data_IF_460168117425
#
_entry.id   IF_460168117425
#
_cell.length_a   1.000
_cell.length_b   1.000
_cell.length_c   1.000
_cell.angle_alpha   90.00
_cell.angle_beta   90.00
_cell.angle_gamma   90.00
#
_symmetry.space_group_name_H-M   'P 1'
#
loop_
_entity.id
_entity.type
_entity.pdbx_description
1 polymer ?
#
# COMPACT_ATOMS: atom_id res chain seq x y z
N UNK A 1 -23.48 -13.38 -1.11
CA UNK A 1 -22.26 -12.81 -2.08
C UNK A 1 -21.29 -12.16 -1.50
N UNK A 2 -21.47 -11.12 -1.32
CA UNK A 2 -20.71 -9.47 -0.31
C UNK A 2 -20.26 -10.25 0.47
N UNK A 3 -20.40 -11.25 1.35
CA UNK A 3 -20.03 -11.41 2.80
C UNK A 3 -18.45 -12.53 1.96
N UNK A 4 -19.03 -13.58 1.25
CA UNK A 4 -17.77 -14.55 0.61
C UNK A 4 -17.07 -13.53 -0.13
N UNK A 5 -17.29 -12.37 -0.72
CA UNK A 5 -15.98 -11.95 -1.42
C UNK A 5 -15.24 -11.22 -0.36
N UNK A 6 -15.81 -10.71 0.37
CA UNK A 6 -14.96 -10.09 1.63
C UNK A 6 -14.03 -11.14 2.33
N UNK A 7 -14.58 -12.61 2.58
CA UNK A 7 -13.87 -13.30 2.92
C UNK A 7 -12.90 -13.97 2.29
N UNK A 8 -13.11 -13.77 1.29
CA UNK A 8 -11.91 -14.34 0.46
C UNK A 8 -10.83 -13.11 0.11
N UNK A 9 -11.29 -12.11 0.70
CA UNK A 9 -10.35 -10.79 -0.08
C UNK A 9 -9.56 -11.01 1.78
N UNK A 10 -10.54 -11.11 2.40
CA UNK A 10 -9.31 -11.17 3.65
C UNK A 10 -8.61 -12.18 3.92
N UNK A 11 -8.69 -13.55 3.23
CA UNK A 11 -7.87 -14.43 2.93
C UNK A 11 -6.52 -14.51 2.40
N UNK A 12 -7.07 -13.69 1.20
CA UNK A 12 -6.25 -13.47 0.27
C UNK A 12 -4.71 -11.94 0.75
N UNK A 13 -5.20 -11.10 1.60
CA UNK A 13 -4.33 -10.25 2.31
C UNK A 13 -3.64 -11.25 3.54
N UNK A 14 -4.27 -11.66 3.92
CA UNK A 14 -3.66 -13.10 5.28
C UNK A 14 -2.68 -13.58 4.59
N UNK A 15 -2.41 -14.20 3.46
CA UNK A 15 -1.57 -14.82 2.77
C UNK A 15 -0.10 -13.91 2.35
N UNK A 16 -0.13 -12.59 2.70
CA UNK A 16 0.45 -11.49 2.65
C UNK A 16 1.60 -11.49 3.81
N UNK A 17 0.88 -11.89 4.69
CA UNK A 17 2.03 -11.99 5.47
C UNK A 17 3.19 -12.98 5.84
N UNK A 18 2.90 -14.63 5.74
CA UNK A 18 4.05 -15.49 5.16
C UNK A 18 4.83 -15.04 3.79
N UNK A 19 4.22 -14.64 3.26
CA UNK A 19 5.49 -13.92 2.04
C UNK A 19 6.34 -13.10 2.35
N UNK A 20 6.18 -12.48 3.43
CA UNK A 20 6.86 -11.03 3.92
C UNK A 20 7.51 -11.92 4.91
N UNK A 21 7.29 -12.72 5.83
CA UNK A 21 8.08 -13.59 6.76
C UNK A 21 9.28 -14.17 5.83
N UNK A 22 8.57 -15.06 4.63
CA UNK A 22 9.57 -15.85 3.40
C UNK A 22 10.72 -14.83 2.94
N UNK A 23 10.35 -13.65 2.39
CA UNK A 23 11.25 -12.75 2.58
C UNK A 23 12.47 -11.94 3.55
N UNK A 24 11.96 -12.43 4.78
CA UNK A 24 12.82 -11.85 5.82
C UNK A 24 13.68 -12.76 5.80
N UNK A 25 13.49 -14.37 5.94
CA UNK A 25 14.16 -15.41 5.95
C UNK A 25 15.70 -15.85 4.89
N UNK A 26 15.03 -15.57 4.13
CA UNK A 26 15.76 -15.86 3.07
C UNK A 26 16.84 -14.66 2.53
N UNK A 27 16.73 -13.30 3.38
CA UNK A 27 17.49 -12.20 3.15
C UNK A 27 18.84 -11.87 4.31
N UNK A 28 20.02 -11.66 3.86
CA UNK A 28 20.76 -11.51 4.43
C UNK A 28 20.79 -9.43 4.44
N UNK A 29 21.11 -9.08 5.67
CA UNK A 29 20.93 -7.26 5.56
C UNK A 29 21.62 -6.50 4.19
N UNK A 30 22.81 -7.28 3.94
CA UNK A 30 23.14 -6.84 2.35
C UNK A 30 22.61 -7.00 1.26
N UNK A 31 21.62 -7.79 1.16
CA UNK A 31 20.54 -7.95 -0.17
C UNK A 31 19.39 -7.96 0.40
N UNK A 32 18.78 -7.56 1.62
CA UNK A 32 17.37 -7.30 2.16
C UNK A 32 16.58 -6.30 1.55
N UNK A 33 17.56 -5.25 0.64
CA UNK A 33 16.57 -3.77 0.22
C UNK A 33 16.43 -4.78 -1.27
N UNK A 34 17.13 -5.06 -1.75
CA UNK A 34 17.65 -5.88 -3.30
C UNK A 34 16.34 -7.11 -3.56
N UNK A 35 15.99 -7.96 -2.53
CA UNK A 35 14.80 -9.63 -2.44
C UNK A 35 13.43 -8.52 -2.34
N UNK A 36 13.28 -7.25 -0.89
CA UNK A 36 11.89 -6.75 -1.30
C UNK A 36 12.08 -5.97 -2.13
N UNK A 37 13.04 -5.25 -2.64
CA UNK A 37 12.62 -4.89 -4.10
C UNK A 37 12.20 -5.34 -5.33
N UNK A 38 12.86 -6.74 -5.37
CA UNK A 38 12.38 -7.55 -6.62
C UNK A 38 11.22 -8.06 -6.27
N UNK A 39 10.48 -8.58 -4.86
CA UNK A 39 8.95 -8.78 -4.53
C UNK A 39 8.66 -8.25 -4.77
N UNK A 40 8.50 -7.14 -4.28
CA UNK A 40 7.54 -5.64 -4.64
C UNK A 40 7.55 -5.20 -6.41
N UNK A 41 8.26 -5.86 -7.33
CA UNK A 41 8.80 -5.26 -8.47
C UNK A 41 7.90 -6.14 -9.03
N UNK A 42 7.98 -8.09 -8.58
CA UNK A 42 6.81 -8.70 -8.89
C UNK A 42 5.22 -8.55 -8.60
N UNK A 43 5.17 -7.69 -8.15
CA UNK A 43 3.78 -7.77 -7.17
C UNK A 43 3.26 -6.09 -8.48
N UNK A 44 4.14 -5.21 -8.75
CA UNK A 44 3.58 -4.36 -9.50
C UNK A 44 3.59 -4.66 -10.84
N UNK A 45 4.38 -5.62 -11.08
CA UNK A 45 4.60 -6.36 -12.26
C UNK A 45 2.75 -7.30 -12.97
N UNK A 46 2.99 -8.21 -11.39
CA UNK A 46 1.39 -8.75 -11.25
C UNK A 46 -0.04 -7.90 -11.52
N UNK A 47 -0.07 -6.90 -10.94
CA UNK A 47 -0.65 -5.58 -11.17
C UNK A 47 -1.06 -4.98 -12.83
N UNK A 48 0.04 -4.80 -13.47
CA UNK A 48 -0.20 -4.02 -14.83
C UNK A 48 -0.51 -5.15 -15.40
N UNK A 49 0.01 -6.97 -15.54
CA UNK A 49 -0.47 -7.88 -16.14
C UNK A 49 -2.32 -8.17 -16.22
N UNK A 50 -2.37 -7.73 -14.76
CA UNK A 50 -3.99 -8.04 -14.63
C UNK A 50 -4.85 -7.21 -15.41
N UNK A 51 -4.16 -5.56 -15.33
CA UNK A 51 -4.73 -5.17 -16.02
C UNK A 51 -5.26 -5.25 -17.06
N UNK A 52 -3.93 -5.70 -18.09
CA UNK A 52 -3.90 -6.26 -19.10
C UNK A 52 -5.17 -6.92 -19.81
N UNK A 53 -4.95 -8.55 -19.00
CA UNK A 53 -5.59 -9.38 -18.86
C UNK A 53 -6.98 -8.55 -18.83
N UNK A 54 -7.44 -7.91 -18.04
CA UNK A 54 -8.65 -7.29 -17.86
C UNK A 54 -9.03 -6.62 -18.99
N UNK A 55 -8.34 -5.71 -19.66
CA UNK A 55 -8.66 -5.06 -20.93
C UNK A 55 -8.75 -5.79 -21.84
N UNK A 56 -8.03 -7.27 -22.32
CA UNK A 56 -8.18 -7.78 -22.96
C UNK A 56 -9.96 -8.63 -22.92
N UNK A 57 -9.58 -8.88 -22.09
CA UNK A 57 -11.45 -9.82 -22.11
C UNK A 57 -12.55 -8.61 -21.72
N UNK A 58 -12.68 -7.64 -21.42
CA UNK A 58 -13.30 -6.33 -21.86
C UNK A 58 -13.54 -5.51 -23.06
N UNK A 59 -12.36 -5.83 -23.76
CA UNK A 59 -11.88 -4.82 -24.71
C UNK A 59 -12.81 -5.00 -26.24
N UNK A 60 -14.17 -5.65 -26.05
CA UNK A 60 -15.08 -6.14 -26.91
C UNK A 60 -16.65 -5.21 -26.10
N UNK A 61 -16.73 -4.78 -24.97
CA UNK A 61 -17.33 -3.97 -23.92
C UNK A 61 -17.48 -2.75 -24.33
N UNK A 62 -18.62 -2.38 -25.11
CA UNK A 62 -18.41 -0.67 -25.56
C UNK A 62 -19.15 0.08 -23.75
N UNK A 63 -19.07 1.16 -23.89
CA UNK A 63 -19.80 2.01 -22.83
C UNK A 63 -21.51 2.34 -23.23
N UNK A 64 -22.19 1.95 -24.17
CA UNK A 64 -23.38 1.96 -24.61
C UNK A 64 -23.62 0.24 -24.19
N UNK A 65 -23.32 -0.54 -24.03
CA UNK A 65 -23.05 -2.03 -23.84
C UNK A 65 -24.44 -2.16 -22.14
N UNK A 66 -25.31 -3.27 -22.39
CA UNK A 66 -26.53 -3.50 -21.73
C UNK A 66 -25.88 -4.49 -20.74
N UNK A 67 -26.44 -4.19 -19.40
CA UNK A 67 -26.05 -5.27 -18.49
C UNK A 67 -26.32 -6.41 -18.71
N UNK A 68 -26.91 -7.29 -19.67
CA UNK A 68 -26.86 -8.34 -20.54
C UNK A 68 -25.77 -8.93 -21.11
N UNK A 69 -24.79 -7.93 -21.88
CA UNK A 69 -24.02 -8.02 -22.55
C UNK A 69 -22.76 -8.10 -21.59
N UNK A 70 -22.92 -7.43 -20.90
CA UNK A 70 -21.88 -7.51 -19.21
C UNK A 70 -21.94 -8.65 -18.87
N UNK A 71 -22.72 -9.71 -18.30
CA UNK A 71 -22.42 -10.01 -17.72
C UNK A 71 -21.74 -11.37 -18.46
N UNK A 72 -21.16 -11.57 -19.35
CA UNK A 72 -20.53 -12.75 -19.81
C UNK A 72 -19.41 -12.60 -19.92
N UNK A 73 -18.67 -11.44 -20.32
CA UNK A 73 -17.13 -11.38 -19.99
C UNK A 73 -16.69 -11.39 -18.44
N UNK A 74 -17.69 -10.38 -17.49
CA UNK A 74 -17.62 -10.80 -16.45
C UNK A 74 -17.42 -11.75 -15.36
N UNK A 75 -18.20 -12.82 -15.90
CA UNK A 75 -18.33 -14.07 -15.58
C UNK A 75 -17.06 -14.46 -16.42
N UNK A 76 -16.64 -14.85 -17.03
CA UNK A 76 -15.12 -15.11 -17.39
C UNK A 76 -14.16 -14.44 -16.63
N UNK A 77 -13.95 -13.26 -16.50
CA UNK A 77 -12.95 -12.66 -15.30
C UNK A 77 -12.69 -13.13 -14.19
N UNK A 78 -13.86 -13.73 -13.76
CA UNK A 78 -14.01 -14.38 -12.37
C UNK A 78 -14.07 -15.75 -11.95
N UNK A 79 -13.77 -16.06 -13.37
CA UNK A 79 -13.01 -17.54 -13.70
C UNK A 79 -11.84 -17.87 -14.06
N UNK A 80 -11.68 -16.82 -15.43
CA UNK A 80 -10.18 -16.43 -15.41
C UNK A 80 -9.10 -16.30 -14.59
N UNK A 81 -9.54 -14.92 -14.04
CA UNK A 81 -8.42 -14.32 -13.01
C UNK A 81 -8.00 -15.35 -11.85
N UNK A 82 -8.91 -15.64 -11.25
CA UNK A 82 -8.73 -16.40 -10.16
C UNK A 82 -7.62 -17.96 -10.25
N UNK A 83 -7.90 -18.59 -11.53
CA UNK A 83 -7.54 -19.44 -12.17
C UNK A 83 -5.89 -19.59 -12.08
N UNK A 84 -5.84 -18.18 -12.79
CA UNK A 84 -4.46 -18.13 -13.26
C UNK A 84 -3.93 -17.71 -11.93
N UNK A 85 -4.25 -16.89 -10.78
CA UNK A 85 -3.42 -16.93 -9.52
C UNK A 85 -3.32 -18.20 -8.62
N UNK A 86 -4.49 -18.70 -9.01
CA UNK A 86 -4.11 -20.15 -8.50
C UNK A 86 -2.90 -21.18 -8.59
N UNK A 87 -2.78 -20.89 -10.19
CA UNK A 87 -1.85 -21.39 -10.45
C UNK A 87 -0.54 -21.34 -10.75
N UNK A 88 0.05 -20.09 -10.76
CA UNK A 88 0.92 -19.32 -10.83
C UNK A 88 0.98 -19.62 -8.68
N UNK A 89 0.19 -19.42 -8.43
CA UNK A 89 0.25 -19.02 -6.54
C UNK A 89 1.12 -20.78 -6.30
N UNK A 90 -0.05 -21.95 -7.13
CA UNK A 90 1.00 -23.34 -6.75
C UNK A 90 2.27 -23.53 -7.62
N UNK A 91 2.73 -23.31 -8.75
CA UNK A 91 3.70 -23.14 -8.95
C UNK A 91 5.03 -22.88 -8.11
N UNK A 92 4.17 -21.59 -8.06
CA UNK A 92 5.62 -20.92 -6.73
C UNK A 92 6.15 -21.01 -5.40
N UNK A 93 4.33 -22.15 -5.16
CA UNK A 93 4.94 -22.16 -3.43
C UNK A 93 5.00 -24.19 -3.36
N UNK A 94 5.42 -24.51 -4.43
CA UNK A 94 5.61 -26.37 -4.35
C UNK A 94 7.27 -26.25 -4.03
N UNK A 95 7.14 -26.42 -3.73
CA UNK A 95 9.18 -27.02 -2.87
C UNK A 95 9.90 -26.03 -2.63
N UNK A 96 9.63 -25.00 -2.59
CA UNK A 96 10.46 -23.61 -2.03
C UNK A 96 10.73 -23.71 -1.00
N UNK A 97 9.68 -23.76 0.17
CA UNK A 97 9.93 -24.42 1.17
C UNK A 97 11.21 -25.16 1.78
N UNK A 98 11.05 -26.41 1.18
CA UNK A 98 11.71 -27.75 1.29
C UNK A 98 13.35 -27.02 1.27
N UNK A 99 13.56 -26.09 -0.22
CA UNK A 99 14.97 -26.36 -0.70
C UNK A 99 15.87 -24.96 -0.02
N UNK A 100 14.55 -23.79 0.52
CA UNK A 100 15.83 -22.40 0.65
C UNK A 100 15.00 -22.01 2.23
N UNK A 101 14.38 -22.82 2.97
CA UNK A 101 14.20 -22.34 3.68
C UNK A 101 15.14 -22.64 5.16
N UNK A 102 15.62 -21.74 5.84
CA UNK A 102 16.55 -21.80 7.14
C UNK A 102 15.87 -22.55 8.11
N UNK A 103 14.64 -23.41 8.25
CA UNK A 103 13.85 -23.75 9.19
C UNK A 103 14.35 -24.80 10.13
N UNK A 104 15.55 -25.62 9.42
CA UNK A 104 15.78 -26.80 9.90
C UNK A 104 16.61 -26.76 11.34
N UNK A 105 17.29 -25.11 11.08
CA UNK A 105 17.74 -24.64 12.30
C UNK A 105 17.33 -24.03 13.53
N UNK A 106 15.69 -23.66 13.07
CA UNK A 106 14.74 -22.93 13.84
C UNK A 106 13.59 -24.08 14.42
N UNK A 107 13.47 -25.48 14.09
CA UNK A 107 12.98 -26.53 14.38
C UNK A 107 12.84 -26.48 15.64
N UNK A 108 13.85 -26.09 16.57
CA UNK A 108 14.46 -26.26 18.04
C UNK A 108 13.36 -24.88 19.00
N UNK A 109 13.34 -23.67 18.47
CA UNK A 109 12.96 -22.70 18.65
C UNK A 109 11.18 -22.59 18.42
N UNK A 110 11.04 -23.64 18.15
CA UNK A 110 8.80 -24.15 17.35
C UNK A 110 8.12 -23.94 18.46
N UNK A 111 8.80 -24.48 20.11
CA UNK A 111 8.04 -24.60 20.96
C UNK A 111 7.73 -23.10 21.49
N UNK A 112 8.42 -22.13 21.25
CA UNK A 112 8.46 -21.04 22.30
C UNK A 112 7.39 -19.94 21.66
N UNK A 113 7.17 -19.24 20.26
CA UNK A 113 7.12 -18.91 19.63
C UNK A 113 5.69 -18.63 19.58
N UNK A 114 4.83 -20.10 19.18
CA UNK A 114 3.67 -20.20 18.80
C UNK A 114 2.64 -20.11 20.32
N UNK A 115 2.78 -19.46 21.19
CA UNK A 115 2.30 -19.30 22.16
C UNK A 115 2.17 -17.70 22.20
N UNK A 116 2.88 -16.46 21.42
CA UNK A 116 2.00 -15.28 21.59
C UNK A 116 1.02 -14.71 20.82
N UNK A 117 -0.32 -14.76 22.14
CA UNK A 117 -1.29 -14.14 21.54
C UNK A 117 -1.60 -13.05 20.82
N UNK A 118 -2.50 -12.67 20.04
CA UNK A 118 -2.58 -11.62 19.47
C UNK A 118 -2.54 -10.03 20.52
N UNK A 119 -3.27 -10.54 21.76
CA UNK A 119 -3.06 -9.24 22.56
C UNK A 119 -2.22 -9.32 23.35
N UNK A 120 -1.03 -9.98 23.55
CA UNK A 120 0.31 -9.91 24.03
C UNK A 120 1.28 -9.30 22.63
N UNK A 121 1.27 -9.59 21.75
CA UNK A 121 1.44 -8.71 20.01
C UNK A 121 1.49 -7.24 20.41
N UNK A 122 -0.09 -7.13 20.67
CA UNK A 122 -0.70 -5.55 20.54
C UNK A 122 0.04 -4.90 21.79
N UNK A 123 0.40 -6.06 22.81
CA UNK A 123 1.31 -5.62 24.34
C UNK A 123 2.59 -4.81 24.07
N UNK A 124 3.07 -5.56 23.14
CA UNK A 124 4.78 -5.60 22.63
C UNK A 124 4.72 -4.86 21.75
N UNK A 125 4.01 -4.39 20.51
CA UNK A 125 4.16 -3.30 20.38
C UNK A 125 3.41 -1.70 20.89
N UNK A 126 2.61 -1.88 21.47
CA UNK A 126 2.90 -0.74 22.37
C UNK A 126 3.69 -0.36 23.79
N UNK A 127 4.40 -1.75 24.63
CA UNK A 127 5.50 -1.81 25.53
C UNK A 127 6.77 -0.40 25.09
N UNK A 128 7.12 -0.13 24.00
CA UNK A 128 8.28 0.89 23.70
C UNK A 128 8.00 2.01 23.39
N UNK A 129 8.25 3.12 23.77
CA UNK A 129 7.97 4.60 23.18
C UNK A 129 8.09 4.42 21.95
N UNK A 130 9.83 3.79 21.53
CA UNK A 130 10.07 4.16 20.14
C UNK A 130 9.16 3.46 18.93
N UNK A 131 8.89 1.61 19.40
CA UNK A 131 8.15 1.21 18.88
C UNK A 131 6.19 1.64 18.67
N UNK A 132 5.80 2.68 19.83
CA UNK A 132 4.17 3.71 19.33
C UNK A 132 4.95 4.36 18.43
N UNK A 133 5.94 5.34 18.05
CA UNK A 133 6.56 5.69 17.23
C UNK A 133 6.79 5.78 15.83
N UNK A 134 6.95 4.50 15.89
CA UNK A 134 6.86 3.83 14.51
C UNK A 134 5.81 3.39 13.83
N UNK A 135 4.62 2.73 14.91
CA UNK A 135 3.67 2.53 14.14
C UNK A 135 2.75 3.86 13.41
N UNK A 136 3.00 4.89 14.46
CA UNK A 136 2.36 5.79 14.16
C UNK A 136 2.39 6.34 12.92
N UNK A 137 4.05 6.06 12.85
CA UNK A 137 4.84 6.92 11.60
C UNK A 137 3.91 5.98 10.43
N UNK A 138 3.78 4.64 10.31
CA UNK A 138 3.41 3.78 9.50
C UNK A 138 1.70 3.87 9.71
N UNK A 139 1.52 4.31 9.98
CA UNK A 139 -0.20 4.24 9.90
C UNK A 139 -0.38 5.81 9.45
N UNK A 140 0.13 6.95 9.90
CA UNK A 140 0.42 8.33 9.17
C UNK A 140 0.23 8.32 7.31
N UNK A 141 1.63 7.14 7.30
CA UNK A 141 2.31 7.42 5.97
C UNK A 141 1.07 6.70 5.40
N UNK A 142 0.84 5.28 5.32
CA UNK A 142 0.14 4.39 5.31
C UNK A 142 -1.90 4.95 4.67
N UNK A 143 -2.16 5.77 5.51
CA UNK A 143 -3.36 6.75 5.16
C UNK A 143 -2.95 7.79 4.48
N UNK A 144 -2.37 8.87 4.52
CA UNK A 144 -1.76 9.25 3.48
C UNK A 144 -1.66 8.95 2.00
N UNK A 145 -0.73 7.88 2.00
CA UNK A 145 -0.65 7.18 1.10
C UNK A 145 -1.49 6.50 0.25
N UNK A 146 -2.93 6.17 0.87
CA UNK A 146 -4.12 5.30 0.28
C UNK A 146 -5.10 6.16 0.14
N UNK A 147 -5.28 7.32 0.46
CA UNK A 147 -6.37 8.47 0.93
C UNK A 147 -6.90 8.75 -0.35
N UNK A 148 -5.94 8.76 -1.67
CA UNK A 148 -6.55 8.75 -3.11
C UNK A 148 -6.89 8.03 -3.58
N UNK A 149 -6.66 6.64 -3.39
CA UNK A 149 -7.26 5.49 -3.87
C UNK A 149 -8.68 5.60 -4.52
N UNK A 150 -9.90 5.94 -3.60
CA UNK A 150 -10.82 6.78 -4.12
C UNK A 150 -11.74 7.27 -4.80
N UNK A 151 -10.43 8.21 -4.91
CA UNK A 151 -10.72 10.07 -5.48
C UNK A 151 -10.14 10.15 -6.78
N UNK A 152 -8.82 9.48 -6.70
CA UNK A 152 -8.14 9.45 -8.36
C UNK A 152 -9.15 9.26 -9.74
N UNK A 153 -9.85 8.20 -9.38
CA UNK A 153 -10.58 8.01 -10.82
C UNK A 153 -11.69 8.96 -10.75
N UNK A 154 -12.30 9.20 -9.96
CA UNK A 154 -13.10 10.43 -10.00
C UNK A 154 -13.21 11.64 -10.32
N UNK A 155 -11.95 11.96 -9.77
CA UNK A 155 -10.37 13.16 -10.48
C UNK A 155 -10.58 13.09 -11.61
N UNK A 156 -10.14 11.66 -12.33
CA UNK A 156 -9.92 11.94 -14.01
C UNK A 156 -10.80 12.21 -14.43
N UNK A 157 -12.81 11.48 -14.00
CA UNK A 157 -13.95 11.62 -14.98
C UNK A 157 -14.17 13.11 -14.58
N UNK A 158 -14.40 13.66 -13.74
CA UNK A 158 -14.67 14.81 -12.86
C UNK A 158 -14.30 16.46 -13.45
N UNK A 159 -12.89 16.12 -13.38
CA UNK A 159 -11.72 17.49 -13.81
C UNK A 159 -11.67 17.59 -14.90
N UNK A 160 -11.59 15.93 -15.67
CA UNK A 160 -10.32 15.79 -16.83
C UNK A 160 -11.64 15.59 -18.13
N UNK A 161 -12.68 14.96 -17.74
CA UNK A 161 -13.72 14.46 -18.88
C UNK A 161 -13.13 13.25 -19.24
N UNK A 162 -12.61 12.31 -18.55
CA UNK A 162 -12.18 11.22 -19.49
C UNK A 162 -13.11 10.04 -19.42
N UNK A 163 -12.98 9.73 -20.29
CA UNK A 163 -14.51 7.96 -19.99
C UNK A 163 -13.18 6.50 -19.09
N UNK A 164 -14.44 5.87 -18.99
CA UNK A 164 -13.99 4.73 -17.77
C UNK A 164 -12.26 4.28 -18.26
N UNK A 165 -12.84 3.84 -19.85
CA UNK A 165 -11.24 3.11 -20.35
C UNK A 165 -10.01 4.53 -20.09
N UNK A 166 -10.08 5.10 -19.91
CA UNK A 166 -9.23 6.44 -19.85
C UNK A 166 -8.86 6.54 -18.14
N UNK A 167 -9.66 6.24 -17.27
CA UNK A 167 -9.14 6.59 -15.73
C UNK A 167 -8.68 5.21 -15.19
N UNK A 168 -8.89 4.05 -15.85
CA UNK A 168 -8.14 3.16 -15.63
C UNK A 168 -6.77 2.96 -16.35
N UNK A 169 -6.38 3.60 -17.24
CA UNK A 169 -4.72 4.00 -17.46
C UNK A 169 -4.30 4.97 -16.27
N UNK A 170 -5.12 5.71 -15.72
CA UNK A 170 -4.34 5.84 -14.20
C UNK A 170 -3.43 5.41 -13.69
N UNK A 171 -4.34 4.20 -13.27
CA UNK A 171 -3.87 3.10 -11.90
C UNK A 171 -2.49 2.51 -13.14
N UNK A 172 -2.43 2.17 -14.74
CA UNK A 172 -1.36 1.83 -15.27
C UNK A 172 0.11 3.01 -14.91
N UNK A 173 -0.57 3.75 -15.25
CA UNK A 173 0.35 5.28 -15.18
C UNK A 173 1.23 5.37 -13.07
N UNK A 174 0.39 5.00 -12.69
CA UNK A 174 0.47 4.81 -11.10
C UNK A 174 1.50 3.21 -10.94
N UNK A 175 0.76 2.42 -11.49
CA UNK A 175 1.97 1.47 -11.03
C UNK A 175 3.63 1.39 -11.97
N UNK A 176 3.15 2.01 -13.00
CA UNK A 176 4.69 2.01 -13.92
C UNK A 176 5.85 3.01 -12.68
N UNK A 177 4.95 3.87 -12.99
CA UNK A 177 5.98 4.97 -11.44
C UNK A 177 6.43 4.27 -10.61
N UNK A 178 5.37 3.18 -9.83
CA UNK A 178 5.70 2.56 -8.40
C UNK A 178 6.52 1.86 -8.75
N UNK A 179 6.54 0.84 -9.83
CA UNK A 179 7.53 -0.26 -10.41
C UNK A 179 8.73 0.72 -10.34
N UNK A 180 8.91 1.64 -11.24
CA UNK A 180 10.37 2.79 -11.44
C UNK A 180 11.30 3.03 -9.91
N UNK A 181 9.92 3.19 -9.27
CA UNK A 181 10.46 3.89 -7.61
C UNK A 181 10.76 2.43 -6.68
N UNK A 182 10.56 1.39 -7.08
CA UNK A 182 10.73 0.38 -5.97
C UNK A 182 12.16 -0.08 -6.24
N UNK A 183 12.43 -0.34 -7.71
CA UNK A 183 13.60 -1.09 -8.25
C UNK A 183 14.63 0.34 -8.02
N UNK A 184 14.20 1.19 -8.02
CA UNK A 184 15.07 2.48 -8.18
C UNK A 184 15.56 2.73 -6.41
N UNK A 185 14.63 2.38 -5.63
CA UNK A 185 15.07 2.31 -3.98
C UNK A 185 15.73 1.19 -3.84
N UNK A 186 15.28 -0.18 -4.06
CA UNK A 186 16.09 -1.48 -3.82
C UNK A 186 17.39 -1.33 -4.29
N UNK A 187 18.00 -0.90 -5.82
CA UNK A 187 19.08 -1.08 -5.59
C UNK A 187 19.82 -0.14 -5.82
N UNK A 188 19.30 1.30 -5.78
CA UNK A 188 20.09 2.54 -6.03
C UNK A 188 19.77 3.74 -4.54
N UNK A 189 18.23 3.84 -4.23
CA UNK A 189 18.46 4.76 -2.90
C UNK A 189 18.99 4.56 -1.61
N UNK A 190 18.39 3.05 -1.49
CA UNK A 190 19.08 2.36 0.03
C UNK A 190 20.60 2.55 -0.15
N UNK A 191 21.10 1.77 -0.93
CA UNK A 191 22.51 1.56 -0.34
C UNK A 191 23.19 2.92 -0.89
N UNK A 192 22.78 3.95 -1.18
CA UNK A 192 23.49 5.70 -1.01
C UNK A 192 22.52 6.11 -0.08
N UNK A 193 21.68 6.42 0.54
CA UNK A 193 21.59 7.73 0.85
C UNK A 193 20.67 6.48 2.72
N UNK A 194 20.82 5.29 2.88
CA UNK A 194 20.34 4.70 3.63
C UNK A 194 19.31 4.98 3.84
N UNK A 195 18.65 3.70 4.98
CA UNK A 195 16.90 3.71 4.98
C UNK A 195 16.15 4.53 5.83
N UNK A 196 16.52 5.46 6.24
CA UNK A 196 16.24 6.66 6.73
C UNK A 196 15.67 7.84 6.13
N UNK A 197 16.45 8.10 5.61
CA UNK A 197 16.90 9.39 4.55
C UNK A 197 15.99 8.82 3.49
N UNK A 198 16.39 7.79 2.88
CA UNK A 198 15.11 7.48 1.54
C UNK A 198 13.89 7.35 1.75
N UNK A 199 13.08 7.27 3.06
CA UNK A 199 11.65 7.23 3.45
C UNK A 199 11.39 8.59 3.41
N UNK A 200 12.11 9.28 3.86
CA UNK A 200 11.95 10.98 4.42
C UNK A 200 12.16 11.79 3.07
N UNK A 201 12.64 11.11 1.56
CA UNK A 201 12.88 11.92 0.27
C UNK A 201 11.50 11.29 -0.25
N UNK A 202 11.37 9.76 -0.30
CA UNK A 202 10.22 9.57 -0.69
C UNK A 202 8.77 10.29 -0.35
N UNK A 203 8.95 10.54 0.93
CA UNK A 203 7.50 11.47 1.83
C UNK A 203 7.21 12.95 1.14
N UNK A 204 8.96 13.43 1.19
CA UNK A 204 9.16 14.94 0.48
C UNK A 204 8.58 14.84 -0.60
N UNK A 205 9.28 14.11 -1.70
CA UNK A 205 8.81 14.22 -3.55
C UNK A 205 7.58 13.47 -3.06
N UNK A 206 6.57 12.61 -2.55
CA UNK A 206 4.93 12.55 -2.28
C UNK A 206 4.38 13.78 -2.65
N UNK A 207 4.78 13.99 -1.23
CA UNK A 207 4.08 15.83 -1.05
C UNK A 207 4.05 16.62 -2.13
N UNK A 208 5.58 16.69 -2.83
CA UNK A 208 5.70 17.64 -4.06
C UNK A 208 4.61 17.29 -5.23
N UNK A 209 4.23 16.13 -5.10
CA UNK A 209 3.68 15.48 -6.51
C UNK A 209 2.14 15.38 -6.37
N UNK A 210 2.05 15.51 -5.05
CA UNK A 210 0.56 15.33 -4.54
C UNK A 210 0.01 17.00 -4.93
N UNK A 211 0.55 18.02 -4.16
CA UNK A 211 0.63 19.23 -4.88
C UNK A 211 0.35 19.50 -6.45
N UNK A 212 1.11 19.06 -6.95
CA UNK A 212 1.74 19.01 -8.01
C UNK A 212 0.02 18.46 -8.76
N UNK A 213 -0.62 17.62 -8.56
CA UNK A 213 -2.21 16.87 -9.12
C UNK A 213 -2.73 18.04 -8.59
N UNK A 214 -2.92 18.86 -7.50
CA UNK A 214 -3.89 20.00 -7.96
C UNK A 214 -3.61 21.22 -8.96
N UNK A 215 -2.23 21.50 -9.05
CA UNK A 215 -1.85 21.77 -10.24
C UNK A 215 -2.23 21.41 -11.57
N UNK A 216 -2.16 20.86 -11.73
CA UNK A 216 -2.49 19.73 -13.46
C UNK A 216 -4.19 20.05 -13.42
N UNK A 217 -5.03 19.53 -12.63
CA UNK A 217 -6.45 20.42 -12.33
C UNK A 217 -7.00 21.00 -12.96
N UNK A 218 -5.72 22.04 -12.68
CA UNK A 218 -6.06 23.76 -14.02
C UNK A 218 -5.87 23.43 -15.43
N UNK A 219 -4.99 22.50 -15.40
CA UNK A 219 -4.74 22.15 -17.36
C UNK A 219 -5.65 21.45 -17.74
N UNK A 220 -6.85 21.20 -17.01
CA UNK A 220 -7.44 19.74 -18.06
C UNK A 220 -6.74 19.16 -18.94
N UNK A 221 -5.78 18.85 -19.25
CA UNK A 221 -5.31 18.24 -19.60
C UNK A 221 -4.83 16.39 -19.80
N UNK A 222 -5.80 15.46 -19.66
CA UNK A 222 -5.53 13.78 -19.59
C UNK A 222 -3.83 13.64 -19.74
N UNK A 223 -3.07 14.04 -20.37
CA UNK A 223 -1.89 13.53 -20.10
C UNK A 223 -0.90 14.10 -19.02
N UNK A 224 -1.27 15.27 -19.06
CA UNK A 224 -0.69 15.85 -18.04
C UNK A 224 -0.50 15.23 -16.60
N UNK A 225 -2.14 14.67 -16.06
CA UNK A 225 -2.26 14.04 -15.25
C UNK A 225 -1.85 12.68 -15.12
N UNK A 226 -1.78 12.21 -16.04
CA UNK A 226 -1.20 10.59 -15.85
C UNK A 226 -0.13 11.06 -16.13
N UNK A 227 0.99 11.72 -16.40
CA UNK A 227 2.43 11.70 -16.40
C UNK A 227 2.13 12.36 -14.51
N UNK A 228 1.48 13.26 -14.01
CA UNK A 228 1.53 13.74 -12.19
C UNK A 228 1.61 12.38 -11.52
N UNK A 229 0.61 11.38 -12.20
CA UNK A 229 0.13 10.12 -11.14
C UNK A 229 1.12 9.18 -11.29
N UNK A 230 1.83 9.15 -12.72
CA UNK A 230 3.00 8.87 -12.77
C UNK A 230 3.86 8.91 -11.75
N UNK A 231 4.57 9.87 -11.51
CA UNK A 231 5.84 10.40 -10.96
C UNK A 231 5.37 10.47 -9.46
N UNK A 232 4.36 10.49 -9.01
CA UNK A 232 3.21 10.53 -7.91
C UNK A 232 4.00 9.03 -7.70
N UNK A 233 3.26 7.96 -8.35
CA UNK A 233 3.63 6.66 -8.38
C UNK A 233 5.14 6.23 -7.76
N UNK A 234 5.85 7.04 -8.69
CA UNK A 234 7.49 6.51 -8.29
C UNK A 234 7.57 6.91 -7.04
N UNK A 235 7.12 8.12 -6.27
CA UNK A 235 7.35 8.73 -5.49
C UNK A 235 6.82 7.51 -4.28
N UNK A 236 5.51 6.64 -4.20
CA UNK A 236 5.06 5.88 -3.56
C UNK A 236 5.78 4.58 -3.84
N UNK A 237 6.55 4.56 -4.54
CA UNK A 237 7.80 2.81 -5.11
C UNK A 237 8.52 3.52 -3.83
N UNK A 238 9.19 4.50 -3.63
CA UNK A 238 10.18 5.15 -2.94
C UNK A 238 9.47 5.00 -1.55
N UNK A 239 8.59 5.14 -0.93
CA UNK A 239 7.74 4.92 0.30
C UNK A 239 7.75 3.74 0.18
N UNK A 240 7.19 3.07 0.11
CA UNK A 240 6.77 1.62 -0.06
C UNK A 240 7.57 1.03 0.33
N UNK A 241 9.13 0.84 -0.74
CA UNK A 241 10.28 -0.61 -0.12
C UNK A 241 11.25 0.25 1.09
N UNK A 242 10.70 1.68 0.94
CA UNK A 242 11.57 2.26 2.00
C UNK A 242 10.75 1.79 3.57
N UNK A 243 9.98 1.83 3.93
CA UNK A 243 9.03 2.18 4.75
C UNK A 243 9.05 0.22 5.26
N UNK A 244 8.96 -0.79 4.32
CA UNK A 244 9.04 -2.28 4.25
C UNK A 244 10.44 -2.58 4.94
N UNK A 245 11.62 -2.20 3.98
CA UNK A 245 12.75 -2.40 4.31
C UNK A 245 13.13 -1.83 5.81
N UNK A 246 12.80 -0.66 6.22
CA UNK A 246 13.01 -0.23 7.34
C UNK A 246 11.91 -0.74 8.57
N UNK A 247 10.90 -1.22 8.68
CA UNK A 247 10.29 -2.33 8.73
C UNK A 247 10.85 -3.57 9.72
N UNK A 248 11.39 -4.14 8.31
CA UNK A 248 11.79 -5.54 8.93
C UNK A 248 13.50 -5.28 9.20
N UNK A 249 13.60 -4.02 9.12
CA UNK A 249 15.42 -4.30 10.12
C UNK A 249 14.80 -3.88 11.45
N UNK A 250 13.72 -3.09 12.05
CA UNK A 250 13.54 -3.31 13.32
C UNK A 250 13.11 -4.36 13.54
N UNK A 251 12.96 -5.17 13.17
CA UNK A 251 11.78 -6.58 13.25
C UNK A 251 13.15 -7.51 14.07
N UNK A 252 12.94 -8.27 14.93
CA UNK A 252 14.58 -9.06 15.88
C UNK A 252 13.43 -10.22 14.84
N UNK A 253 14.63 -11.46 14.41
CA UNK A 253 14.17 -12.49 13.87
C UNK A 253 13.06 -13.31 14.60
N UNK A 254 13.57 -13.74 15.95
CA UNK A 254 12.39 -14.28 16.87
C UNK A 254 10.96 -14.02 16.85
N UNK A 255 10.99 -12.53 16.44
CA UNK A 255 9.20 -12.23 16.47
C UNK A 255 9.11 -11.42 15.14
N UNK A 256 9.70 -11.83 13.95
CA UNK A 256 9.54 -11.42 13.03
C UNK A 256 7.89 -11.94 12.41
N UNK A 257 6.71 -13.14 12.91
CA UNK A 257 5.77 -13.16 12.10
C UNK A 257 4.61 -12.04 13.02
N UNK A 258 5.18 -11.55 13.99
CA UNK A 258 4.18 -11.34 15.06
C UNK A 258 4.33 -9.56 14.72
N UNK A 259 5.24 -8.82 14.33
CA UNK A 259 5.93 -7.49 13.94
C UNK A 259 4.84 -7.50 12.36
N UNK A 260 5.29 -8.08 11.63
CA UNK A 260 4.66 -8.23 10.08
C UNK A 260 3.19 -8.60 10.23
N UNK A 261 2.73 -9.18 11.07
CA UNK A 261 1.61 -9.68 11.07
C UNK A 261 0.71 -8.17 11.69
N UNK A 262 1.55 -8.02 12.69
CA UNK A 262 0.45 -6.25 13.02
C UNK A 262 0.97 -4.89 12.55
N UNK A 263 2.33 -5.45 11.30
CA UNK A 263 1.92 -4.20 10.23
C UNK A 263 1.24 -4.47 8.85
N UNK A 264 0.26 -5.62 8.95
CA UNK A 264 -0.33 -5.77 7.66
C UNK A 264 -1.80 -5.79 8.48
N UNK A 265 -2.40 -5.52 9.97
CA UNK A 265 -3.00 -5.33 10.54
C UNK A 265 -3.24 -3.97 10.19
N UNK A 266 -2.23 -3.20 10.58
CA UNK A 266 -1.76 -1.21 10.68
C UNK A 266 -2.35 -0.86 9.03
N UNK A 267 -1.96 -1.39 7.97
CA UNK A 267 -1.79 -1.19 6.96
C UNK A 267 -3.27 -1.74 6.22
N UNK A 268 -3.90 -2.39 6.45
CA UNK A 268 -5.25 -2.86 6.61
C UNK A 268 -6.37 -1.77 7.15
N UNK A 269 -6.30 -1.49 8.15
CA UNK A 269 -6.93 -0.59 8.66
C UNK A 269 -6.79 1.15 7.99
N UNK A 270 -5.43 1.18 7.74
CA UNK A 270 -5.03 2.61 7.54
C UNK A 270 -5.69 2.60 5.96
N UNK A 271 -5.38 1.49 4.86
CA UNK A 271 -6.54 1.65 3.95
C UNK A 271 -7.63 1.76 4.13
N UNK A 272 -8.50 1.24 5.49
CA UNK A 272 -9.55 0.86 5.07
C UNK A 272 -10.24 2.78 5.68
N UNK A 273 -9.43 2.78 7.03
CA UNK A 273 -9.87 4.29 7.12
C UNK A 273 -9.37 5.30 6.25
N UNK A 274 -8.04 5.00 4.63
CA UNK A 274 -7.78 6.01 3.87
C UNK A 274 -9.14 6.23 2.99
N UNK A 275 -9.82 5.16 2.39
CA UNK A 275 -11.13 5.06 1.89
C UNK A 275 -12.21 5.73 2.60
N UNK A 276 -12.47 6.12 3.71
CA UNK A 276 -13.38 7.04 4.71
C UNK A 276 -13.17 8.32 4.66
N UNK A 277 -11.44 8.36 4.88
CA UNK A 277 -10.99 9.74 4.91
C UNK A 277 -11.29 10.49 3.58
N UNK A 278 -10.56 10.11 2.90
CA UNK A 278 -10.86 10.32 1.15
C UNK A 278 -12.13 10.55 0.66
N UNK A 279 -13.32 9.68 0.86
CA UNK A 279 -14.61 9.86 0.66
C UNK A 279 -15.35 11.52 1.52
N UNK A 280 -14.97 11.21 2.87
CA UNK A 280 -15.23 12.40 3.63
C UNK A 280 -14.92 13.71 3.72
N UNK A 281 -13.67 13.97 3.35
CA UNK A 281 -12.55 14.77 2.65
C UNK A 281 -13.49 15.55 1.63
N UNK A 282 -13.66 15.11 0.84
CA UNK A 282 -14.30 15.38 -0.62
C UNK A 282 -15.67 15.65 -0.74
N UNK A 283 -16.67 14.78 0.21
CA UNK A 283 -17.67 15.29 0.77
C UNK A 283 -17.90 16.61 1.42
N UNK A 284 -16.84 17.08 2.66
CA UNK A 284 -16.92 17.87 3.08
C UNK A 284 -16.23 19.26 1.96
N UNK A 285 -15.32 18.93 1.44
CA UNK A 285 -15.12 19.86 0.03
C UNK A 285 -16.12 20.46 -1.00
N UNK A 286 -16.73 19.40 -1.26
CA UNK A 286 -18.13 19.35 -2.42
C UNK A 286 -18.96 20.51 -1.38
N UNK A 287 -19.05 20.10 -0.06
CA UNK A 287 -20.05 21.14 0.53
C UNK A 287 -19.51 22.49 0.76
N UNK A 288 -18.01 22.67 1.08
CA UNK A 288 -18.06 23.78 1.09
C UNK A 288 -18.14 24.84 -0.14
N UNK A 289 -17.40 24.32 -1.52
CA UNK A 289 -17.62 24.92 -3.00
C UNK A 289 -18.86 24.73 -3.28
N UNK A 290 -20.25 24.50 -2.84
CA UNK A 290 -21.49 24.28 -3.23
C UNK A 290 -21.50 23.15 -4.14
N UNK A 291 -20.81 22.74 -4.61
CA UNK A 291 -21.01 21.49 -5.45
C UNK A 291 -22.03 20.56 -5.18
N UNK A 292 -22.16 20.41 -3.86
CA UNK A 292 -23.24 19.35 -3.25
C UNK A 292 -25.00 20.26 -3.42
N UNK A 293 -24.52 21.64 -3.51
CA UNK A 293 -26.11 22.10 -3.25
C UNK A 293 -26.44 21.95 -5.29
N UNK A 294 -25.61 22.18 -6.02
CA UNK A 294 -25.40 21.89 -7.55
C UNK A 294 -25.86 20.35 -7.61
N UNK A 295 -25.46 19.77 -7.57
CA UNK A 295 -25.96 18.42 -7.53
C UNK A 295 -27.42 17.65 -6.89
N UNK A 296 -28.00 18.52 -5.86
CA UNK A 296 -29.05 18.51 -5.48
C UNK A 296 -30.11 19.41 -5.74
N UNK A 297 -29.69 19.92 -6.83
CA UNK A 297 -31.02 20.77 -7.82
C UNK A 297 -30.61 19.84 -9.06
N UNK A 298 -30.18 18.75 -8.99
CA UNK A 298 -30.01 17.81 -10.62
C UNK A 298 -29.47 18.34 -11.69
N UNK A 299 -28.37 19.31 -11.35
CA UNK A 299 -27.48 19.97 -12.34
C UNK A 299 -26.04 19.39 -12.02
N UNK A 300 -24.92 19.49 -13.28
CA UNK A 300 -23.81 19.00 -12.63
C UNK A 300 -23.18 20.26 -11.91
N UNK A 301 -22.03 19.94 -11.39
CA UNK A 301 -21.04 20.58 -10.45
C UNK A 301 -20.30 20.84 -11.76
N UNK A 302 -19.95 22.12 -12.62
CA UNK A 302 -18.60 22.39 -12.80
C UNK A 302 -16.90 22.13 -12.57
N UNK A 303 -15.91 21.91 -13.57
CA UNK A 303 -14.59 21.67 -12.98
C UNK A 303 -14.18 22.12 -11.63
N UNK A 304 -14.63 23.82 -11.87
CA UNK A 304 -14.40 24.80 -11.04
C UNK A 304 -14.25 24.26 -9.57
N UNK A 305 -15.83 24.41 -9.68
CA UNK A 305 -16.62 23.82 -8.02
C UNK A 305 -15.86 22.79 -7.51
N UNK A 306 -15.67 21.64 -8.48
CA UNK A 306 -14.74 20.13 -7.82
C UNK A 306 -13.77 20.81 -7.36
N UNK A 307 -12.35 21.02 -8.36
CA UNK A 307 -11.30 21.30 -8.35
C UNK A 307 -10.87 21.40 -6.73
N UNK A 308 -11.46 22.80 -6.03
CA UNK A 308 -10.93 22.99 -4.60
C UNK A 308 -11.45 21.40 -3.60
N UNK A 309 -12.10 20.99 -3.83
CA UNK A 309 -12.93 20.01 -3.14
C UNK A 309 -11.71 18.56 -3.23
N UNK A 310 -11.41 18.59 -4.56
CA UNK A 310 -9.92 17.32 -4.81
C UNK A 310 -8.72 17.97 -4.14
N UNK A 311 -8.90 18.96 -4.33
CA UNK A 311 -7.08 19.97 -3.79
C UNK A 311 -7.62 19.56 -2.05
N UNK A 312 -8.52 19.94 -1.67
CA UNK A 312 -8.47 19.30 -0.43
C UNK A 312 -7.63 17.54 0.27
N UNK A 313 -8.36 16.84 -0.49
CA UNK A 313 -7.67 15.63 -0.26
C UNK A 313 -6.42 15.42 -0.29
N UNK A 314 -5.77 16.31 -1.91
CA UNK A 314 -4.44 16.14 -2.20
C UNK A 314 -3.64 16.65 -1.13
N UNK A 315 -4.17 17.56 -0.76
CA UNK A 315 -3.21 18.76 0.32
C UNK A 315 -3.11 18.00 1.59
N UNK A 316 -4.48 17.72 2.15
CA UNK A 316 -4.38 17.12 3.33
C UNK A 316 -3.28 15.81 3.49
N UNK A 317 -3.30 14.90 2.20
CA UNK A 317 -2.21 14.01 1.83
C UNK A 317 -0.95 14.09 1.80
N UNK A 318 -1.00 15.55 1.35
CA UNK A 318 0.54 16.42 1.64
C UNK A 318 1.52 16.43 2.70
N UNK A 319 0.08 16.80 3.78
CA UNK A 319 0.46 17.74 4.96
C UNK A 319 0.77 16.06 6.40
N UNK A 320 -0.35 14.88 5.68
CA UNK A 320 0.32 13.63 6.28
C UNK A 320 1.62 13.22 5.58
N UNK A 321 1.70 13.50 4.71
CA UNK A 321 3.75 13.44 4.19
C UNK A 321 4.82 13.65 5.38
N UNK A 322 4.36 15.30 5.39
CA UNK A 322 5.09 15.83 6.79
C UNK A 322 5.37 15.33 7.44
N UNK A 323 3.76 15.03 8.42
CA UNK A 323 4.07 14.14 9.55
C UNK A 323 4.41 13.18 9.55
N UNK A 324 4.35 12.45 8.92
CA UNK A 324 5.49 10.91 8.41
C UNK A 324 6.61 10.97 8.56
N UNK A 325 7.01 12.33 8.17
CA UNK A 325 8.70 12.57 7.52
C UNK A 325 9.01 13.12 9.37
N UNK A 326 8.14 13.99 10.10
CA UNK A 326 8.45 14.41 11.62
C UNK A 326 8.65 13.20 12.82
N UNK A 327 7.66 12.11 12.09
CA UNK A 327 7.67 11.18 12.94
C UNK A 327 8.49 9.93 13.20
N UNK A 328 9.16 9.68 11.59
CA UNK A 328 10.44 8.80 10.91
C UNK A 328 11.59 9.44 11.35
N UNK A 329 11.59 10.80 11.62
CA UNK A 329 12.83 11.54 12.33
C UNK A 329 12.87 11.14 13.53
N UNK A 330 11.76 11.07 14.65
CA UNK A 330 12.53 10.67 15.59
C UNK A 330 12.47 9.17 16.35
N UNK A 331 12.28 8.35 15.47
CA UNK A 331 12.50 6.92 15.40
C UNK A 331 14.24 6.76 16.08
N UNK A 332 14.35 5.93 17.03
CA UNK A 332 16.18 5.83 16.80
C UNK A 332 16.09 3.99 16.43
N UNK A 333 16.77 3.65 15.71
CA UNK A 333 16.54 2.67 14.99
C UNK A 333 17.37 1.75 16.81
N UNK A 334 18.55 2.26 16.74
CA UNK A 334 19.07 1.78 17.86
C UNK A 334 18.49 1.23 19.45
N UNK A 335 17.52 2.30 19.88
CA UNK A 335 16.76 2.25 20.77
C UNK A 335 15.96 1.23 20.91
N UNK A 336 15.04 1.61 19.70
CA UNK A 336 14.03 0.58 19.18
C UNK A 336 14.68 -0.93 19.61
N UNK A 337 15.67 -1.43 18.87
CA UNK A 337 15.83 -3.26 18.74
C UNK A 337 16.31 -3.30 20.01
N UNK A 338 16.78 -2.07 21.02
CA UNK A 338 17.05 -2.49 22.77
C UNK A 338 15.72 -3.14 23.20
N UNK A 339 15.07 -2.14 23.04
CA UNK A 339 13.86 -1.80 23.98
C UNK A 339 13.18 -3.06 23.30
N UNK A 340 12.88 -3.65 22.07
CA UNK A 340 11.79 -4.91 21.75
C UNK A 340 12.45 -6.20 22.00
N UNK A 341 14.31 -6.16 22.80
CA UNK A 341 14.64 -7.38 23.29
C UNK A 341 14.49 -7.77 25.00
N UNK A 342 14.24 -6.68 25.11
CA UNK A 342 14.14 -6.48 26.38
C UNK A 342 12.39 -6.85 26.56
N UNK A 343 11.81 -6.21 25.83
CA UNK A 343 10.00 -6.52 25.99
C UNK A 343 9.86 -7.95 25.75
N UNK A 344 10.96 -8.61 24.69
CA UNK A 344 11.12 -10.06 24.31
C UNK A 344 10.88 -11.00 25.33
N UNK A 345 12.47 -10.42 26.33
CA UNK A 345 12.89 -11.14 27.53
C UNK A 345 11.61 -10.84 28.68
N UNK A 346 11.27 -10.01 28.90
CA UNK A 346 10.11 -9.87 30.02
C UNK A 346 9.02 -10.87 29.90
N UNK A 347 8.61 -10.75 28.38
CA UNK A 347 7.42 -11.81 28.21
C UNK A 347 7.73 -13.13 27.73
N UNK A 348 8.92 -13.44 27.83
CA UNK A 348 9.04 -14.99 28.51
C UNK A 348 9.68 -15.60 29.91
N UNK A 349 10.15 -14.40 30.50
CA UNK A 349 10.16 -14.73 31.95
C UNK A 349 8.99 -14.77 32.64
N UNK A 350 7.95 -13.87 32.25
CA UNK A 350 6.61 -13.91 32.65
C UNK A 350 5.52 -15.25 32.30
N UNK A 351 5.85 -15.96 31.43
CA UNK A 351 5.80 -17.57 31.00
C UNK A 351 5.75 -18.66 31.75
N UNK A 352 7.38 -18.33 32.73
CA UNK A 352 7.70 -19.48 33.53
C UNK A 352 7.63 -19.08 34.84
N UNK A 353 6.66 -18.09 35.56
CA UNK A 353 6.05 -18.55 36.90
C UNK A 353 4.62 -18.68 36.39
#
# INVERSE_FOLDING_TARGET
MLAAVFALYGLALAATTPFTALLVDVSDEKTKSKIVGIGWSMLMLGIVAGVAIINGVLGSVDEASTIAELKGPINRLFIVVPAIVFAITLVSTVGIEKRFSRLEQRSAARDREDSITFAQALKVLTASRQTGLFFCFLLVLSLSLFTQNPVLEPYGSQIFGMTIKQTTTINAFFGMGTLVGIITTGFVLMPLLGKKRTVKLGCAIASFFLVGLVAVGLTANPMALNVAVGLFGLASGVLTTGSIVLMIDLTAAETAGTFIGAWGLAQAMAQGGASLLGGALLSVGKLLTGASAVVAAGAEPTAAQLLPAYGLVFLTQAVGMWVAIALVSRVDIAEFQLDAKQAISAALENDLD
#
